data_IF_734919534073
#
_entry.id   IF_734919534073
#
_cell.length_a   1.000
_cell.length_b   1.000
_cell.length_c   1.000
_cell.angle_alpha   90.00
_cell.angle_beta   90.00
_cell.angle_gamma   90.00
#
_symmetry.space_group_name_H-M   'P 1'
#
loop_
_entity.id
_entity.type
_entity.pdbx_description
1 polymer ?
#
# COMPACT_ATOMS: atom_id res chain seq x y z
N UNK A 1 -46.58 -21.75 55.32
CA UNK A 1 -45.15 -22.17 55.17
C UNK A 1 -44.66 -21.98 53.53
N UNK A 2 -44.05 -20.91 53.32
CA UNK A 2 -42.37 -20.52 52.85
C UNK A 2 -41.71 -21.50 52.32
N UNK A 3 -41.30 -21.57 51.12
CA UNK A 3 -40.01 -22.34 50.61
C UNK A 3 -39.97 -21.42 49.36
N UNK A 4 -39.43 -20.34 49.20
CA UNK A 4 -37.71 -20.06 49.04
C UNK A 4 -37.51 -20.43 47.20
N UNK A 5 -37.61 -19.68 46.60
CA UNK A 5 -36.71 -19.75 45.13
C UNK A 5 -34.72 -19.89 45.69
N UNK A 6 -34.48 -20.31 44.84
CA UNK A 6 -33.56 -19.87 43.90
C UNK A 6 -32.18 -20.64 43.92
N UNK A 7 -31.94 -20.11 42.36
CA UNK A 7 -30.91 -21.01 41.40
C UNK A 7 -30.32 -22.10 41.02
N UNK A 8 -30.10 -22.84 40.13
CA UNK A 8 -29.02 -23.35 39.42
C UNK A 8 -28.37 -22.99 38.33
N UNK A 9 -27.29 -22.75 38.43
CA UNK A 9 -26.60 -21.25 37.45
C UNK A 9 -26.52 -22.48 36.29
N UNK A 10 -26.54 -21.05 35.03
CA UNK A 10 -26.31 -21.82 33.86
C UNK A 10 -24.82 -21.58 33.72
N UNK A 11 -24.24 -22.89 33.22
CA UNK A 11 -23.08 -22.98 32.87
C UNK A 11 -22.47 -22.29 31.55
N UNK A 12 -22.17 -21.07 32.03
CA UNK A 12 -21.51 -20.23 30.45
C UNK A 12 -20.09 -20.22 30.15
N UNK A 13 -19.91 -21.64 29.53
CA UNK A 13 -18.72 -22.02 29.04
C UNK A 13 -18.75 -21.74 27.42
N UNK A 14 -17.80 -20.78 27.16
CA UNK A 14 -17.27 -20.11 26.02
C UNK A 14 -17.75 -18.80 25.79
N UNK A 15 -16.45 -17.98 25.64
CA UNK A 15 -15.44 -18.03 24.24
C UNK A 15 -14.38 -17.01 24.94
N UNK A 16 -13.47 -17.64 25.77
CA UNK A 16 -12.23 -16.74 25.65
C UNK A 16 -12.06 -15.88 23.92
N UNK A 17 -12.35 -15.27 23.34
CA UNK A 17 -12.01 -14.54 22.70
C UNK A 17 -10.82 -14.05 22.68
N UNK A 18 -9.38 -14.54 21.99
CA UNK A 18 -8.15 -14.06 21.88
C UNK A 18 -8.37 -12.90 21.41
N UNK A 19 -7.47 -12.16 22.13
CA UNK A 19 -6.82 -10.64 21.46
C UNK A 19 -7.12 -10.99 20.03
N UNK A 20 -8.22 -10.08 19.46
CA UNK A 20 -8.65 -9.76 17.82
C UNK A 20 -7.28 -9.04 18.30
N UNK A 21 -6.41 -9.68 16.70
CA UNK A 21 -5.72 -8.81 15.82
C UNK A 21 -6.22 -7.33 15.79
N UNK A 22 -5.81 -5.88 15.92
CA UNK A 22 -6.32 -5.05 15.25
C UNK A 22 -6.10 -4.69 14.35
N UNK A 23 -7.43 -5.33 13.23
CA UNK A 23 -6.74 -5.24 11.38
C UNK A 23 -7.45 -3.46 10.83
N UNK A 24 -6.71 -3.05 10.13
CA UNK A 24 -7.19 -1.85 9.74
C UNK A 24 -7.73 -2.12 8.17
N UNK A 25 -8.77 -2.04 8.23
CA UNK A 25 -9.59 -1.68 6.32
C UNK A 25 -9.56 -0.41 6.41
N UNK A 26 -9.03 0.57 5.51
CA UNK A 26 -9.07 1.66 4.62
C UNK A 26 -10.59 2.02 3.78
N UNK A 27 -11.03 3.09 3.83
CA UNK A 27 -11.85 3.35 2.63
C UNK A 27 -10.84 3.66 1.39
N UNK A 28 -11.55 3.43 0.28
CA UNK A 28 -10.92 3.57 -0.94
C UNK A 28 -10.54 4.96 -1.09
N UNK A 29 -9.11 5.07 -0.70
CA UNK A 29 -7.83 6.40 -0.82
C UNK A 29 -8.28 6.53 -2.46
N UNK A 30 -8.19 7.83 -3.30
CA UNK A 30 -8.45 8.22 -4.34
C UNK A 30 -7.05 8.93 -4.34
N UNK A 31 -6.59 8.27 -5.53
CA UNK A 31 -5.00 9.13 -5.34
C UNK A 31 -5.21 10.36 -6.22
N UNK A 32 -4.45 11.29 -5.77
CA UNK A 32 -4.41 12.77 -6.13
C UNK A 32 -3.80 12.83 -7.59
N UNK A 33 -4.60 12.97 -8.91
CA UNK A 33 -3.88 13.23 -9.96
C UNK A 33 -2.92 14.52 -10.30
N UNK A 34 -1.98 14.64 -10.89
CA UNK A 34 -1.01 15.57 -11.69
C UNK A 34 -0.90 15.23 -13.33
N UNK A 35 -0.09 15.84 -14.13
CA UNK A 35 -0.04 15.62 -15.24
C UNK A 35 -0.05 14.25 -15.57
N UNK A 36 1.22 13.45 -15.36
CA UNK A 36 1.28 11.70 -15.21
C UNK A 36 1.81 11.15 -14.09
N UNK A 37 1.59 12.05 -12.93
CA UNK A 37 2.09 11.57 -11.48
C UNK A 37 0.84 11.80 -10.54
N UNK A 38 0.03 10.46 -9.95
CA UNK A 38 -0.73 10.14 -8.73
C UNK A 38 -0.35 10.29 -7.42
N UNK A 39 -0.32 10.81 -5.94
CA UNK A 39 -0.14 10.76 -5.51
C UNK A 39 -1.45 10.88 -4.33
N UNK A 40 -1.07 9.78 -2.99
CA UNK A 40 -1.64 9.72 -1.85
C UNK A 40 -0.62 9.36 -0.40
N UNK A 41 -0.92 10.16 0.57
CA UNK A 41 -0.58 9.64 1.70
C UNK A 41 -1.68 8.12 2.34
N UNK A 42 -1.23 7.49 3.31
CA UNK A 42 -1.84 6.76 3.96
C UNK A 42 -1.35 6.47 5.72
N UNK A 43 -1.85 6.16 6.75
CA UNK A 43 -1.76 5.83 7.43
C UNK A 43 -2.65 5.01 8.74
N UNK A 44 -1.90 4.85 9.64
CA UNK A 44 -2.87 4.02 10.92
C UNK A 44 -2.19 4.11 12.53
N UNK A 45 -2.62 3.64 13.67
CA UNK A 45 -2.07 3.66 14.58
C UNK A 45 -2.53 2.22 15.35
N UNK A 46 -2.20 1.22 15.80
CA UNK A 46 -2.14 0.43 16.51
C UNK A 46 -2.38 0.19 18.11
N UNK A 47 -2.73 -0.35 18.89
CA UNK A 47 -2.67 -1.01 19.97
C UNK A 47 -2.05 -2.21 20.25
N UNK A 48 -1.82 -2.74 21.21
CA UNK A 48 -0.44 -3.42 21.55
C UNK A 48 -0.71 -4.88 20.40
N UNK A 49 -0.12 -5.49 19.74
CA UNK A 49 -0.71 -6.99 19.35
C UNK A 49 -0.15 -7.18 17.76
N UNK A 50 -0.45 -7.57 17.39
CA UNK A 50 -0.36 -8.54 16.20
C UNK A 50 -1.77 -7.87 15.10
N UNK A 51 -1.06 -7.37 13.71
CA UNK A 51 -2.24 -6.90 12.84
C UNK A 51 -2.27 -6.76 11.61
N UNK A 52 -3.05 -7.36 10.94
CA UNK A 52 -3.19 -6.85 9.28
C UNK A 52 -4.22 -6.18 8.81
N UNK A 53 -3.53 -5.24 8.17
CA UNK A 53 -4.20 -3.94 7.36
C UNK A 53 -4.28 -3.61 5.92
N UNK A 54 -5.28 -2.98 5.61
CA UNK A 54 -5.44 -3.33 4.73
C UNK A 54 -5.56 -1.87 3.77
N UNK A 55 -4.79 -1.02 2.80
CA UNK A 55 -5.09 -0.15 2.48
C UNK A 55 -5.30 -0.11 0.72
N UNK A 56 -6.54 0.39 0.51
CA UNK A 56 -7.01 0.39 -1.06
C UNK A 56 -6.79 1.92 -1.44
N UNK A 57 -6.18 1.58 -2.66
CA UNK A 57 -5.91 2.86 -3.84
C UNK A 57 -6.71 2.78 -4.79
N UNK A 58 -7.70 4.13 -5.44
CA UNK A 58 -8.24 4.21 -6.49
C UNK A 58 -7.30 5.19 -7.49
N UNK A 59 -6.68 4.79 -8.50
CA UNK A 59 -6.15 4.88 -9.42
C UNK A 59 -6.69 4.70 -10.71
N UNK A 60 -7.09 5.87 -11.44
CA UNK A 60 -7.78 6.30 -13.14
C UNK A 60 -6.95 6.02 -14.11
N UNK A 61 -5.79 6.12 -13.92
CA UNK A 61 -4.93 6.02 -15.02
C UNK A 61 -4.50 4.38 -15.70
N UNK A 62 -3.76 4.17 -17.13
CA UNK A 62 -3.79 2.98 -17.33
C UNK A 62 -2.65 2.36 -17.13
N UNK A 63 -1.12 1.70 -17.51
CA UNK A 63 -0.57 0.56 -16.95
C UNK A 63 0.44 2.25 -16.66
N UNK A 64 1.11 1.57 -15.45
CA UNK A 64 2.22 2.93 -14.83
C UNK A 64 3.19 1.88 -13.60
N UNK A 65 3.97 2.69 -13.37
CA UNK A 65 4.85 2.37 -12.16
C UNK A 65 4.78 2.82 -10.64
N UNK A 66 4.52 2.28 -9.75
CA UNK A 66 3.99 2.18 -8.35
C UNK A 66 5.13 2.72 -7.66
N UNK A 67 5.33 3.43 -6.77
CA UNK A 67 6.56 3.48 -5.62
C UNK A 67 6.03 4.48 -4.87
N UNK A 68 6.68 3.78 -3.37
CA UNK A 68 6.26 4.16 -2.42
C UNK A 68 6.71 3.42 -0.48
N UNK A 69 6.03 4.05 0.06
CA UNK A 69 7.31 3.43 1.13
C UNK A 69 5.82 3.13 2.31
N UNK A 70 6.57 2.59 3.61
CA UNK A 70 5.80 2.53 4.85
C UNK A 70 6.05 2.60 5.76
N UNK A 71 6.73 3.41 6.91
CA UNK A 71 7.36 3.78 8.24
C UNK A 71 6.95 3.85 9.24
N UNK A 72 7.31 3.02 10.28
CA UNK A 72 7.43 3.55 11.68
C UNK A 72 8.75 3.81 12.03
N UNK A 73 8.38 5.21 12.92
CA UNK A 73 9.64 5.41 13.47
C UNK A 73 9.43 5.45 15.18
N UNK A 74 10.90 4.62 15.84
CA UNK A 74 10.60 3.95 17.33
C UNK A 74 11.35 5.01 17.89
N UNK A 75 9.67 4.76 19.11
CA UNK A 75 10.72 5.60 20.20
C UNK A 75 10.87 4.82 21.45
N UNK A 76 11.18 5.22 22.36
CA UNK A 76 11.67 4.57 24.00
C UNK A 76 10.40 4.06 24.07
N UNK A 77 9.12 3.75 23.99
CA UNK A 77 8.14 3.74 24.12
C UNK A 77 7.46 2.18 23.59
N UNK A 78 7.15 3.08 21.80
CA UNK A 78 6.46 2.03 21.00
C UNK A 78 7.20 2.04 20.06
N UNK A 79 7.02 1.06 19.11
CA UNK A 79 7.87 0.44 17.86
C UNK A 79 6.74 -0.77 17.09
N UNK A 80 6.93 -0.66 15.99
CA UNK A 80 6.23 -1.68 14.99
C UNK A 80 7.12 -2.51 14.24
N UNK A 81 7.29 -3.36 14.69
CA UNK A 81 8.14 -4.76 13.18
C UNK A 81 7.06 -5.46 12.01
N UNK A 82 7.65 -4.80 11.09
CA UNK A 82 6.60 -5.47 10.02
C UNK A 82 7.17 -6.87 10.08
N UNK A 83 5.98 -7.68 9.03
CA UNK A 83 6.62 -9.16 9.08
C UNK A 83 6.12 -10.00 7.65
N UNK A 84 5.41 -8.76 6.66
CA UNK A 84 4.90 -9.11 5.09
C UNK A 84 4.17 -7.72 4.85
N UNK A 85 4.10 -7.49 3.58
CA UNK A 85 4.01 -6.26 2.96
C UNK A 85 3.82 -7.18 1.28
N UNK A 86 2.33 -6.97 0.86
CA UNK A 86 2.43 -6.70 -0.48
C UNK A 86 1.62 -5.93 -0.78
N UNK A 87 1.97 -5.35 -2.76
CA UNK A 87 1.14 -4.40 -3.09
C UNK A 87 0.72 -5.71 -4.56
N UNK A 88 -0.69 -5.22 -4.84
CA UNK A 88 -1.34 -6.61 -5.36
C UNK A 88 -0.71 -7.80 -5.36
N UNK A 89 -0.72 -7.75 -4.02
CA UNK A 89 0.19 -9.46 -4.35
C UNK A 89 1.19 -10.10 -4.73
N UNK A 90 1.87 -8.80 -5.10
CA UNK A 90 3.21 -8.74 -5.12
C UNK A 90 4.36 -8.69 -3.66
N UNK A 91 5.06 -9.52 -3.56
CA UNK A 91 6.23 -9.33 -2.17
C UNK A 91 6.22 -7.57 -2.06
N UNK A 92 6.73 -6.85 -1.07
CA UNK A 92 7.58 -6.11 -1.42
C UNK A 92 8.65 -6.11 -0.38
N UNK A 93 9.86 -4.91 0.10
CA UNK A 93 11.12 -5.13 0.63
C UNK A 93 10.50 -4.99 1.94
N UNK A 94 11.34 -5.02 2.89
CA UNK A 94 10.79 -4.79 4.78
C UNK A 94 12.43 -4.74 5.15
N UNK A 95 12.57 -3.68 6.32
CA UNK A 95 13.14 -3.61 7.66
C UNK A 95 12.91 -3.64 8.54
N UNK A 96 13.35 -4.02 9.29
CA UNK A 96 13.14 -3.46 11.12
C UNK A 96 14.27 -3.47 11.59
N UNK A 97 14.75 -2.00 11.80
CA UNK A 97 15.57 -1.41 12.51
C UNK A 97 15.63 -1.17 13.64
N UNK A 98 16.73 -0.48 14.07
CA UNK A 98 16.67 -0.05 15.63
C UNK A 98 16.26 1.07 16.11
N UNK A 99 15.80 1.89 15.09
CA UNK A 99 15.24 3.27 14.76
C UNK A 99 13.75 3.83 14.33
N UNK A 100 13.96 2.38 12.62
CA UNK A 100 12.55 3.19 12.04
C UNK A 100 12.79 1.51 11.53
N UNK A 101 10.86 0.54 11.69
CA UNK A 101 10.86 -0.35 10.92
C UNK A 101 10.38 0.42 9.29
N UNK A 102 10.61 -0.46 8.24
CA UNK A 102 10.08 0.17 6.76
C UNK A 102 9.76 -1.10 6.08
N UNK A 103 8.90 -0.49 5.03
CA UNK A 103 8.59 -0.88 3.74
C UNK A 103 9.12 -0.13 1.96
N UNK A 104 9.58 -0.54 1.59
CA UNK A 104 9.58 0.22 0.36
C UNK A 104 9.26 -0.80 -0.98
N UNK A 105 8.80 0.10 -1.83
CA UNK A 105 9.28 -0.54 -3.15
C UNK A 105 9.44 0.32 -4.17
N UNK A 106 9.42 0.00 -5.22
CA UNK A 106 10.18 1.59 -6.50
C UNK A 106 10.07 0.53 -8.04
N UNK A 107 9.38 1.34 -8.96
CA UNK A 107 8.97 0.61 -10.20
C UNK A 107 8.11 -0.79 -10.31
N UNK A 108 7.49 -0.78 -9.44
CA UNK A 108 6.16 -1.97 -9.59
C UNK A 108 5.04 -1.80 -10.67
N UNK A 109 5.17 -2.05 -11.55
CA UNK A 109 3.82 -2.62 -12.29
C UNK A 109 2.56 -2.54 -11.81
N UNK A 110 2.30 -1.21 -12.12
CA UNK A 110 0.32 -1.23 -11.59
C UNK A 110 -0.70 -1.22 -12.81
N UNK A 111 -2.05 -0.97 -12.19
CA UNK A 111 -3.41 -0.78 -12.95
C UNK A 111 -4.43 -0.83 -12.14
N UNK A 112 -5.32 0.09 -12.72
CA UNK A 112 -6.51 0.03 -11.68
C UNK A 112 -6.57 0.27 -10.03
N UNK A 113 -7.48 -0.50 -9.61
CA UNK A 113 -7.39 -0.05 -8.14
C UNK A 113 -5.84 -1.16 -7.41
N UNK A 114 -5.90 -0.47 -6.42
CA UNK A 114 -3.74 -0.89 -5.71
C UNK A 114 -4.53 -1.60 -4.48
N UNK A 115 -4.08 -2.34 -3.72
CA UNK A 115 -4.42 -3.07 -2.54
C UNK A 115 -3.16 -2.62 -2.14
N UNK A 116 -2.96 -2.34 -0.31
CA UNK A 116 -1.70 -2.60 -0.13
C UNK A 116 -1.63 -3.34 1.35
N UNK A 117 -1.45 -4.80 1.48
CA UNK A 117 -1.76 -5.08 2.67
C UNK A 117 -0.03 -5.61 3.85
N UNK A 118 -0.56 -5.13 4.60
CA UNK A 118 0.58 -4.85 5.40
C UNK A 118 0.01 -5.91 6.85
N UNK A 119 1.10 -6.69 6.97
CA UNK A 119 0.82 -7.43 8.53
C UNK A 119 2.46 -6.84 9.59
N UNK A 120 2.11 -6.95 10.81
CA UNK A 120 3.10 -6.58 11.82
C UNK A 120 2.93 -6.99 13.08
N UNK A 121 3.40 -6.08 13.82
CA UNK A 121 3.32 -6.39 15.61
C UNK A 121 3.23 -4.80 15.97
N UNK A 122 2.96 -4.26 16.88
CA UNK A 122 2.59 -3.34 17.68
C UNK A 122 3.15 -3.68 19.09
N UNK A 123 4.16 -2.61 19.19
CA UNK A 123 4.60 -3.30 20.82
C UNK A 123 4.62 -1.46 21.48
N UNK A 124 4.53 -1.57 22.75
CA UNK A 124 3.72 0.09 23.57
C UNK A 124 2.67 -0.20 23.37
N UNK A 125 2.48 0.81 24.33
CA UNK A 125 0.39 1.21 24.48
C UNK A 125 -0.27 1.52 23.30
N UNK A 126 0.65 2.49 21.98
CA UNK A 126 0.52 2.66 20.80
C UNK A 126 1.50 3.13 20.02
N UNK A 127 1.15 2.44 18.60
CA UNK A 127 2.42 2.82 17.82
C UNK A 127 1.57 3.00 16.28
N UNK A 128 2.16 3.96 15.70
CA UNK A 128 1.67 4.22 14.58
C UNK A 128 2.72 4.04 13.09
N UNK A 129 2.31 4.06 12.00
CA UNK A 129 2.93 3.90 10.97
C UNK A 129 2.10 4.99 9.63
N UNK A 130 3.16 5.34 8.92
CA UNK A 130 2.67 5.92 7.93
C UNK A 130 3.46 5.96 6.30
N UNK A 131 2.80 6.57 5.59
CA UNK A 131 3.46 6.38 4.25
C UNK A 131 2.93 7.11 3.16
N UNK A 132 3.30 6.85 1.92
CA UNK A 132 2.98 7.54 0.42
C UNK A 132 3.22 6.73 -0.54
N UNK A 133 1.77 6.22 -1.42
CA UNK A 133 1.86 5.72 -2.09
C UNK A 133 2.39 7.00 -3.87
N UNK A 134 3.17 7.14 -4.62
CA UNK A 134 3.42 7.33 -6.30
C UNK A 134 3.36 6.33 -7.26
N UNK A 135 2.51 6.98 -8.30
CA UNK A 135 1.81 6.19 -9.19
C UNK A 135 2.36 7.06 -10.38
N UNK A 136 3.37 7.17 -11.49
CA UNK A 136 3.95 7.34 -12.48
C UNK A 136 3.27 6.68 -13.98
N UNK A 137 2.67 7.19 -14.61
CA UNK A 137 2.14 6.55 -15.96
C UNK A 137 3.57 6.61 -16.77
N UNK A 138 3.87 5.09 -17.46
CA UNK A 138 4.53 4.74 -18.34
C UNK A 138 4.86 6.04 -19.63
N UNK A 139 5.69 6.80 -19.52
CA UNK A 139 5.89 7.27 -20.52
C UNK A 139 6.13 6.89 -21.77
N UNK A 140 5.02 7.12 -22.92
CA UNK A 140 5.16 6.20 -24.25
C UNK A 140 6.67 6.44 -24.78
N UNK A 141 7.69 6.29 -24.74
CA UNK A 141 8.92 6.47 -25.33
C UNK A 141 10.32 5.65 -25.83
N UNK A 142 9.51 4.75 -26.86
CA UNK A 142 10.29 3.90 -27.54
C UNK A 142 9.82 4.63 -29.16
N UNK A 143 8.82 3.98 -29.23
CA UNK A 143 7.51 3.75 -30.96
C UNK A 143 7.35 5.39 -30.92
N UNK A 144 6.98 6.11 -29.93
CA UNK A 144 6.48 7.38 -30.62
C UNK A 144 7.84 8.70 -31.66
N UNK A 145 9.18 8.32 -31.01
CA UNK A 145 10.39 8.92 -30.93
C UNK A 145 10.33 7.95 -32.78
N UNK A 146 10.49 6.75 -32.73
CA UNK A 146 10.90 5.48 -33.97
C UNK A 146 9.85 6.08 -34.58
N UNK A 147 8.47 6.69 -34.71
CA UNK A 147 6.92 6.77 -35.56
C UNK A 147 7.77 7.69 -36.17
N UNK A 148 8.33 9.52 -35.09
CA UNK A 148 8.70 10.78 -35.99
C UNK A 148 9.92 10.49 -36.45
N UNK A 149 10.58 9.80 -35.87
CA UNK A 149 12.08 9.44 -36.89
C UNK A 149 11.56 8.67 -38.18
N UNK A 150 11.34 7.63 -38.10
CA UNK A 150 10.77 6.77 -39.21
C UNK A 150 10.01 8.25 -40.24
N UNK A 151 8.58 8.53 -39.74
CA UNK A 151 8.25 9.71 -40.45
C UNK A 151 9.26 10.56 -41.39
N UNK A 152 9.54 11.13 -40.89
CA UNK A 152 11.04 12.53 -40.84
C UNK A 152 11.74 11.78 -41.72
N UNK A 153 12.50 10.56 -41.87
CA UNK A 153 13.49 9.77 -42.38
C UNK A 153 12.64 9.93 -43.95
N UNK A 154 11.11 9.36 -44.19
CA UNK A 154 10.53 9.21 -45.35
C UNK A 154 10.87 10.32 -45.97
N UNK A 155 10.20 11.64 -44.66
CA UNK A 155 9.56 12.56 -45.97
C UNK A 155 11.19 13.35 -46.13
N UNK A 156 12.33 13.30 -45.49
CA UNK A 156 13.83 13.25 -46.20
C UNK A 156 13.94 12.14 -47.32
N UNK A 157 14.32 11.34 -47.02
CA UNK A 157 13.97 10.63 -49.03
C UNK A 157 13.22 11.08 -49.87
N UNK A 158 12.00 11.49 -49.73
CA UNK A 158 11.18 11.70 -51.08
C UNK A 158 11.48 13.37 -51.51
N UNK A 159 11.95 14.19 -50.25
CA UNK A 159 12.20 15.90 -50.12
C UNK A 159 13.67 15.34 -51.52
N UNK A 160 14.35 13.88 -51.20
CA UNK A 160 15.67 14.19 -52.01
C UNK A 160 14.98 13.50 -53.59
N UNK A 161 13.81 12.74 -53.51
CA UNK A 161 13.88 12.16 -55.13
C UNK A 161 13.36 13.16 -55.63
N UNK A 162 12.59 14.26 -55.09
CA UNK A 162 12.15 15.43 -56.22
C UNK A 162 13.21 16.23 -55.94
N UNK A 163 14.68 16.71 -55.75
CA UNK A 163 15.41 17.12 -56.39
C UNK A 163 16.45 16.88 -57.61
N UNK A 164 16.45 15.42 -57.89
CA UNK A 164 17.36 14.48 -58.60
C UNK A 164 16.45 14.51 -59.96
#
# INVERSE_FOLDING_TARGET
>A
MKLQSIALAAILSTAFGGAMAENYTSPTIVLAAGDANWTADFGTSHAIGDFTDTFTFSYSGMSADATGFARNVQNKKSNIDFYSATLNGVELDLTNGAKYSDIDFSDLPVNGTLTLVITGKAFGDVASYAGTIDVTSAVPEPTTYGMLLGGLGVMGFLARRRKA
#
